data_IF_205623781573
#
_entry.id   IF_205623781573
#
_cell.length_a   1.000
_cell.length_b   1.000
_cell.length_c   1.000
_cell.angle_alpha   90.00
_cell.angle_beta   90.00
_cell.angle_gamma   90.00
#
_symmetry.space_group_name_H-M   'P 1'
#
loop_
_entity.id
_entity.type
_entity.pdbx_description
1 polymer ?
#
# COMPACT_ATOMS: atom_id res chain seq x y z
N UNK A 1 -9.77 -40.65 35.14
CA UNK A 1 -11.25 -39.63 34.61
C UNK A 1 -11.16 -38.23 35.09
N UNK A 2 -10.13 -37.70 34.52
CA UNK A 2 -9.61 -35.99 35.12
C UNK A 2 -9.63 -35.41 33.71
N UNK A 3 -9.47 -36.00 32.50
CA UNK A 3 -8.63 -35.26 31.12
C UNK A 3 -9.98 -34.68 30.48
N UNK A 4 -11.44 -34.81 31.05
CA UNK A 4 -12.57 -34.50 30.24
C UNK A 4 -12.99 -32.75 30.47
N UNK A 5 -12.89 -32.26 31.65
CA UNK A 5 -12.68 -30.64 32.45
C UNK A 5 -12.00 -30.21 31.31
N UNK A 6 -10.46 -30.86 31.38
CA UNK A 6 -9.57 -29.28 30.46
C UNK A 6 -9.74 -29.23 29.49
N UNK A 7 -10.09 -30.30 28.62
CA UNK A 7 -10.77 -30.41 27.22
C UNK A 7 -11.67 -29.13 26.81
N UNK A 8 -12.62 -29.77 27.44
CA UNK A 8 -13.71 -28.85 27.40
C UNK A 8 -13.68 -27.10 27.65
N UNK A 9 -12.52 -27.31 28.47
CA UNK A 9 -12.12 -25.48 28.67
C UNK A 9 -11.29 -25.13 28.03
N UNK A 10 -10.53 -25.71 27.00
CA UNK A 10 -9.35 -25.51 25.96
C UNK A 10 -10.07 -24.90 24.95
N UNK A 11 -11.37 -25.73 24.49
CA UNK A 11 -12.07 -25.25 23.32
C UNK A 11 -12.52 -23.56 22.86
N UNK A 12 -13.35 -23.39 24.13
CA UNK A 12 -13.44 -21.68 23.76
C UNK A 12 -12.57 -20.71 24.02
N UNK A 13 -11.22 -21.41 24.56
CA UNK A 13 -10.21 -20.59 24.67
C UNK A 13 -9.70 -20.23 23.46
N UNK A 14 -9.54 -21.20 22.61
CA UNK A 14 -8.70 -21.45 21.31
C UNK A 14 -9.66 -20.33 20.38
N UNK A 15 -11.00 -20.60 20.74
CA UNK A 15 -11.96 -19.98 19.84
C UNK A 15 -11.91 -18.19 20.09
N UNK A 16 -11.70 -18.16 21.10
CA UNK A 16 -11.38 -16.77 21.88
C UNK A 16 -10.03 -16.04 21.44
N UNK A 17 -9.08 -17.27 21.61
CA UNK A 17 -7.86 -16.71 21.20
C UNK A 17 -7.93 -16.33 19.05
N UNK A 18 -8.49 -17.53 18.54
CA UNK A 18 -8.36 -17.26 17.63
C UNK A 18 -9.43 -15.91 17.28
N UNK A 19 -10.77 -15.55 17.63
CA UNK A 19 -11.07 -14.17 17.40
C UNK A 19 -10.31 -12.87 17.65
N UNK A 20 -10.01 -13.05 18.76
CA UNK A 20 -8.92 -12.12 19.41
C UNK A 20 -7.93 -11.39 18.02
N UNK A 21 -6.75 -12.60 18.13
CA UNK A 21 -5.96 -12.62 16.93
C UNK A 21 -6.36 -12.05 15.40
N UNK A 22 -7.92 -11.98 14.99
CA UNK A 22 -8.67 -11.85 13.76
C UNK A 22 -8.77 -10.24 13.76
N UNK A 23 -9.08 -9.90 15.56
CA UNK A 23 -9.27 -8.35 15.62
C UNK A 23 -8.47 -7.54 15.87
N UNK A 24 -7.20 -8.22 16.17
CA UNK A 24 -5.73 -7.17 16.50
C UNK A 24 -5.45 -7.16 15.00
N UNK A 25 -5.39 -7.78 13.92
CA UNK A 25 -5.66 -7.47 12.40
C UNK A 25 -5.60 -6.79 12.03
N UNK A 26 -6.65 -6.23 12.37
CA UNK A 26 -7.95 -5.21 11.62
C UNK A 26 -7.49 -3.21 12.29
N UNK A 27 -6.26 -3.47 13.05
CA UNK A 27 -6.43 -2.49 14.02
C UNK A 27 -4.25 -1.79 13.71
N UNK A 28 -4.08 -2.66 12.57
CA UNK A 28 -2.82 -1.79 11.90
C UNK A 28 -3.10 -0.72 11.25
N UNK A 29 -3.29 0.71 11.85
CA UNK A 29 -3.21 1.85 11.74
C UNK A 29 -2.34 1.91 10.78
N UNK A 30 -2.46 1.86 9.06
CA UNK A 30 -1.81 2.06 7.96
C UNK A 30 -1.28 3.29 8.22
N UNK A 31 0.64 3.48 8.54
CA UNK A 31 0.86 4.11 8.82
C UNK A 31 1.21 5.33 7.31
N UNK A 32 0.65 6.33 7.20
CA UNK A 32 0.52 6.85 6.03
C UNK A 32 2.23 7.78 5.96
N UNK A 33 2.90 6.71 5.76
CA UNK A 33 4.56 7.15 5.50
C UNK A 33 4.81 8.06 3.94
N UNK A 34 5.22 9.31 4.58
CA UNK A 34 5.28 10.37 3.41
C UNK A 34 6.03 9.67 2.51
N UNK A 35 5.20 9.75 1.08
CA UNK A 35 5.80 9.20 -0.26
C UNK A 35 7.40 9.66 -0.47
N UNK A 36 8.67 9.42 -0.64
CA UNK A 36 9.63 10.28 -1.04
C UNK A 36 9.72 10.35 -1.85
N UNK A 37 8.06 11.01 -2.58
CA UNK A 37 8.01 11.57 -3.99
C UNK A 37 6.48 11.94 -3.90
N UNK A 38 6.77 13.13 -4.72
CA UNK A 38 5.63 14.58 -4.95
C UNK A 38 4.52 13.61 -5.86
N UNK A 39 2.97 14.19 -5.81
CA UNK A 39 2.32 13.64 -6.48
C UNK A 39 1.68 14.72 -7.39
N UNK A 40 2.06 15.56 -8.34
CA UNK A 40 1.93 16.44 -8.88
C UNK A 40 0.61 16.24 -9.65
N UNK A 41 -0.21 17.43 -9.81
CA UNK A 41 -1.00 17.77 -10.85
C UNK A 41 -0.80 19.12 -12.06
N UNK A 42 -0.45 18.36 -13.04
CA UNK A 42 0.30 19.17 -14.06
C UNK A 42 -0.82 19.16 -15.12
N UNK A 43 -1.34 20.95 -15.48
CA UNK A 43 -1.98 21.12 -16.34
C UNK A 43 -2.28 20.57 -17.87
N UNK A 44 -2.63 20.35 -18.41
CA UNK A 44 -2.71 19.99 -19.71
C UNK A 44 -4.03 20.21 -20.89
N UNK A 45 -3.06 21.39 -21.63
CA UNK A 45 -3.87 22.05 -22.66
C UNK A 45 -4.48 21.60 -23.55
N UNK A 46 -3.69 20.59 -24.12
CA UNK A 46 -3.75 19.62 -25.31
C UNK A 46 -5.16 18.84 -24.76
N UNK A 47 -4.99 18.06 -23.55
CA UNK A 47 -5.99 17.20 -23.28
C UNK A 47 -7.20 17.73 -22.39
N UNK A 48 -7.21 18.63 -21.63
CA UNK A 48 -8.41 19.64 -21.09
C UNK A 48 -8.50 19.13 -20.15
N UNK A 49 -7.35 18.89 -19.32
CA UNK A 49 -7.63 18.18 -17.62
C UNK A 49 -5.67 18.12 -16.73
N UNK A 50 -6.49 18.14 -15.68
CA UNK A 50 -4.59 17.84 -14.97
C UNK A 50 -4.46 16.68 -15.04
N UNK A 51 -2.94 16.25 -14.87
CA UNK A 51 -2.75 15.17 -15.09
C UNK A 51 -1.42 14.80 -13.75
N UNK A 52 -1.78 13.54 -13.24
CA UNK A 52 -1.28 13.06 -12.08
C UNK A 52 -0.02 12.82 -12.57
N UNK A 53 0.95 13.39 -11.87
CA UNK A 53 2.90 12.71 -12.07
C UNK A 53 3.75 12.54 -10.94
N UNK A 54 3.66 11.24 -10.80
CA UNK A 54 4.57 11.34 -9.72
C UNK A 54 6.18 11.65 -9.89
N UNK A 55 6.91 12.43 -9.40
CA UNK A 55 7.76 12.91 -9.25
C UNK A 55 8.56 13.24 -8.03
N UNK A 56 10.41 12.72 -8.18
CA UNK A 56 11.34 12.60 -6.78
C UNK A 56 12.31 13.65 -7.59
N UNK A 57 12.70 14.56 -6.98
CA UNK A 57 13.94 15.79 -7.50
C UNK A 57 15.12 14.79 -6.93
N UNK A 58 15.85 14.76 -7.90
CA UNK A 58 17.41 14.72 -8.12
C UNK A 58 18.82 15.40 -9.21
N UNK A 59 17.97 16.47 -9.61
CA UNK A 59 18.84 16.91 -10.22
C UNK A 59 18.18 17.70 -11.89
N UNK A 60 19.27 18.30 -12.47
CA UNK A 60 18.41 18.54 -13.73
C UNK A 60 18.16 17.83 -14.69
N UNK A 61 18.60 16.83 -15.25
CA UNK A 61 18.34 15.92 -15.78
C UNK A 61 17.17 14.46 -15.40
N UNK A 62 16.67 13.99 -15.76
CA UNK A 62 15.13 13.49 -15.25
C UNK A 62 15.19 12.37 -16.38
N UNK A 63 15.05 10.85 -15.51
CA UNK A 63 13.92 9.73 -16.35
C UNK A 63 12.68 9.50 -16.57
N UNK A 64 11.70 9.66 -17.53
CA UNK A 64 10.31 9.55 -17.91
C UNK A 64 10.42 7.75 -17.87
N UNK A 65 9.31 7.43 -16.77
CA UNK A 65 9.56 5.78 -16.83
C UNK A 65 7.23 5.92 -17.25
N UNK A 66 7.63 5.31 -18.23
CA UNK A 66 6.39 5.63 -18.98
C UNK A 66 5.80 4.10 -18.51
N UNK A 67 3.87 3.90 -18.41
CA UNK A 67 3.63 3.22 -17.25
C UNK A 67 3.44 2.08 -19.25
N UNK A 68 2.87 0.94 -18.58
CA UNK A 68 2.47 -0.38 -19.38
C UNK A 68 0.90 0.11 -19.98
N UNK A 69 0.69 -0.47 -21.07
CA UNK A 69 -0.89 -0.37 -21.77
C UNK A 69 -2.43 -0.40 -20.50
N UNK A 70 -2.16 -1.06 -19.77
CA UNK A 70 -3.36 -0.98 -18.16
C UNK A 70 -2.88 -0.03 -17.24
N UNK A 71 -2.20 0.98 -17.84
CA UNK A 71 -1.71 2.35 -16.79
C UNK A 71 -3.16 2.44 -15.58
N UNK A 72 -2.64 2.93 -14.56
CA UNK A 72 -3.84 3.33 -13.38
C UNK A 72 -3.66 4.54 -13.65
N UNK A 73 -5.05 5.17 -13.11
CA UNK A 73 -5.34 6.40 -13.17
C UNK A 73 -4.64 7.38 -12.18
N UNK A 74 -3.91 7.15 -11.20
CA UNK A 74 -3.86 7.72 -9.82
C UNK A 74 -2.28 8.08 -10.12
N UNK A 75 -1.63 6.68 -9.74
CA UNK A 75 -0.24 6.32 -9.48
C UNK A 75 0.20 5.22 -11.23
N UNK A 76 1.41 5.59 -11.34
CA UNK A 76 2.24 4.38 -12.36
C UNK A 76 2.51 3.00 -11.30
N UNK A 77 2.67 2.23 -12.30
CA UNK A 77 3.57 0.75 -12.12
C UNK A 77 4.47 1.01 -11.58
N UNK A 78 5.18 2.22 -12.19
CA UNK A 78 6.65 1.90 -12.03
C UNK A 78 6.97 2.08 -10.51
N UNK A 79 5.90 3.31 -9.66
CA UNK A 79 5.94 3.52 -8.40
C UNK A 79 5.61 2.66 -7.94
N UNK A 80 5.06 1.90 -8.07
CA UNK A 80 4.10 1.08 -7.42
C UNK A 80 4.90 -0.58 -6.79
N UNK A 81 4.36 -1.45 -8.00
CA UNK A 81 5.47 -2.61 -8.21
C UNK A 81 6.55 -2.66 -8.82
N UNK A 82 6.87 -1.55 -9.39
CA UNK A 82 8.68 -1.53 -9.70
C UNK A 82 9.17 -0.97 -8.87
N UNK A 83 8.54 -0.12 -7.50
CA UNK A 83 9.54 0.31 -6.68
C UNK A 83 10.87 1.30 -6.97
N UNK A 84 10.25 2.00 -8.21
CA UNK A 84 11.37 3.17 -8.94
C UNK A 84 12.05 3.99 -8.25
N UNK A 85 10.92 4.66 -7.39
CA UNK A 85 11.74 5.94 -6.48
C UNK A 85 12.61 5.71 -5.23
N UNK A 86 12.54 4.32 -5.28
CA UNK A 86 14.07 4.50 -4.23
C UNK A 86 15.03 3.25 -4.62
N UNK A 87 15.12 2.97 -5.89
CA UNK A 87 16.28 1.95 -6.76
C UNK A 87 16.88 2.70 -7.97
N UNK A 88 16.35 3.90 -8.29
CA UNK A 88 16.92 4.55 -9.78
C UNK A 88 17.25 6.21 -8.80
#
# INVERSE_FOLDING_TARGET
>A
MRRFPLVLLRLPAVLVLVLGLECLSATHARSTHAAGYETLMVPSAAMGRDIPVAFLAGGPHAVYLLDPFDAGPDVSNWVTAGNAMTTL
#
